data_IF_280268851079
#
_entry.id   IF_280268851079
#
_cell.length_a   1.000
_cell.length_b   1.000
_cell.length_c   1.000
_cell.angle_alpha   90.00
_cell.angle_beta   90.00
_cell.angle_gamma   90.00
#
_symmetry.space_group_name_H-M   'P 1'
#
loop_
_entity.id
_entity.type
_entity.pdbx_description
1 polymer ?
#
# COMPACT_ATOMS: atom_id res chain seq x y z
N UNK A 1 -14.10 28.17 32.29
CA UNK A 1 -12.67 27.42 31.81
C UNK A 1 -12.90 26.72 31.53
N UNK A 2 -13.74 26.35 29.69
CA UNK A 2 -14.02 25.53 29.16
C UNK A 2 -13.73 25.64 27.61
N UNK A 3 -12.84 25.24 26.80
CA UNK A 3 -12.44 25.25 25.33
C UNK A 3 -11.25 25.19 24.84
N UNK A 4 -10.27 24.21 25.42
CA UNK A 4 -9.01 24.21 25.22
C UNK A 4 -8.71 22.69 25.09
N UNK A 5 -9.29 21.58 25.47
CA UNK A 5 -9.31 20.12 24.98
C UNK A 5 -9.80 19.75 23.91
N UNK A 6 -10.15 20.29 23.20
CA UNK A 6 -11.28 19.33 21.81
C UNK A 6 -10.85 19.48 20.82
N UNK A 7 -9.26 20.04 20.34
CA UNK A 7 -8.17 20.49 19.52
C UNK A 7 -7.37 19.45 18.93
N UNK A 8 -6.87 18.47 20.15
CA UNK A 8 -5.79 17.30 20.27
C UNK A 8 -6.17 15.84 19.98
N UNK A 9 -6.02 15.56 19.02
CA UNK A 9 -5.66 14.13 18.44
C UNK A 9 -6.57 13.52 16.86
N UNK A 10 -7.45 14.23 16.53
CA UNK A 10 -8.07 13.70 15.30
C UNK A 10 -7.14 13.34 14.50
N UNK A 11 -5.96 14.24 14.01
CA UNK A 11 -4.85 14.16 12.91
C UNK A 11 -3.78 13.29 13.25
N UNK A 12 -3.93 13.16 14.33
CA UNK A 12 -2.39 12.32 15.19
C UNK A 12 -2.62 10.95 14.97
N UNK A 13 -3.62 10.49 15.08
CA UNK A 13 -3.54 9.34 14.87
C UNK A 13 -3.65 8.61 13.24
N UNK A 14 -4.66 9.15 12.54
CA UNK A 14 -4.35 8.72 11.44
C UNK A 14 -2.85 8.96 10.67
N UNK A 15 -2.26 10.09 10.88
CA UNK A 15 -0.59 10.28 10.93
C UNK A 15 0.42 9.38 11.57
N UNK A 16 0.04 8.52 12.72
CA UNK A 16 0.47 7.96 13.26
C UNK A 16 0.48 6.63 12.60
N UNK A 17 -0.42 6.02 11.98
CA UNK A 17 -1.06 5.19 11.42
C UNK A 17 -0.14 4.83 10.15
N UNK A 18 -0.52 6.10 9.48
CA UNK A 18 0.41 6.33 7.89
C UNK A 18 1.65 6.19 8.21
N UNK A 19 2.49 7.04 9.12
CA UNK A 19 3.90 6.89 9.31
C UNK A 19 4.23 5.74 9.40
N UNK A 20 3.67 4.43 10.44
CA UNK A 20 3.63 3.59 10.92
C UNK A 20 3.81 2.44 9.49
N UNK A 21 2.82 2.80 8.73
CA UNK A 21 2.65 1.67 7.53
C UNK A 21 3.50 2.11 6.31
N UNK A 22 3.76 3.74 6.62
CA UNK A 22 5.09 3.99 5.27
C UNK A 22 6.32 3.94 5.40
N UNK A 23 7.27 3.81 6.90
CA UNK A 23 7.98 3.11 7.62
C UNK A 23 8.70 2.05 7.24
N UNK A 24 7.21 0.82 7.04
CA UNK A 24 7.26 -0.48 6.62
C UNK A 24 7.15 -0.63 5.47
N UNK A 25 6.58 -0.10 4.84
CA UNK A 25 6.45 -0.43 3.18
C UNK A 25 7.37 0.32 2.28
N UNK A 26 7.87 1.16 2.55
CA UNK A 26 8.90 2.16 2.09
C UNK A 26 9.97 0.94 1.26
N UNK A 27 11.19 0.61 2.33
CA UNK A 27 11.76 -0.49 2.26
C UNK A 27 11.78 -1.16 0.62
N UNK A 28 10.49 -1.87 0.79
CA UNK A 28 10.24 -2.59 -0.57
C UNK A 28 10.03 -2.49 -1.73
N UNK A 29 9.33 -1.04 -1.50
CA UNK A 29 9.20 -0.18 -3.03
C UNK A 29 10.39 0.65 -3.26
N UNK A 30 11.16 1.25 -2.77
CA UNK A 30 12.58 1.11 -2.62
C UNK A 30 13.57 -0.29 -3.40
N UNK A 31 13.39 -0.86 -2.67
CA UNK A 31 14.06 -2.20 -3.24
C UNK A 31 13.56 -2.88 -5.00
N UNK A 32 12.44 -2.55 -5.08
CA UNK A 32 12.16 -2.73 -6.13
C UNK A 32 12.19 -2.01 -7.07
N UNK A 33 12.35 -0.67 -6.67
CA UNK A 33 12.32 0.37 -7.72
C UNK A 33 14.25 -0.07 -8.23
N UNK A 34 15.04 -0.20 -7.03
CA UNK A 34 16.40 -0.29 -7.30
C UNK A 34 16.33 -1.17 -8.62
N UNK A 35 15.91 -2.48 -7.98
CA UNK A 35 16.29 -3.45 -9.18
C UNK A 35 15.97 -3.34 -10.74
N UNK A 36 14.35 -2.74 -10.79
CA UNK A 36 13.77 -2.13 -11.99
C UNK A 36 14.69 -1.28 -12.69
N UNK A 37 15.28 -0.38 -12.02
CA UNK A 37 16.16 0.66 -12.69
C UNK A 37 17.56 -0.06 -13.35
N UNK A 38 18.20 -1.26 -12.40
CA UNK A 38 19.51 -2.09 -12.92
C UNK A 38 19.33 -2.81 -13.60
N UNK A 39 17.88 -3.71 -13.62
CA UNK A 39 17.38 -4.08 -15.21
C UNK A 39 17.21 -3.46 -16.58
N UNK A 40 16.33 -2.08 -16.19
CA UNK A 40 16.43 -1.83 -17.18
C UNK A 40 17.52 -0.70 -18.10
N UNK A 41 18.42 -0.35 -17.16
CA UNK A 41 19.94 0.31 -17.53
C UNK A 41 20.73 -0.89 -17.99
N UNK A 42 20.14 -1.99 -18.37
CA UNK A 42 21.26 -2.95 -18.99
C UNK A 42 20.47 -2.98 -20.62
N UNK A 43 19.39 -2.57 -20.63
CA UNK A 43 18.87 -2.49 -22.34
C UNK A 43 19.24 -2.14 -23.36
N UNK A 44 19.18 -2.74 -24.29
CA UNK A 44 19.75 -2.05 -25.69
C UNK A 44 19.21 -0.45 -26.21
N UNK A 45 17.97 -0.40 -25.52
CA UNK A 45 17.58 1.23 -25.82
C UNK A 45 18.19 2.20 -24.55
N UNK A 46 18.93 1.72 -23.79
CA UNK A 46 19.41 2.68 -23.13
C UNK A 46 20.92 2.96 -23.52
N UNK A 47 21.25 2.01 -23.84
CA UNK A 47 22.65 1.91 -24.61
C UNK A 47 22.95 3.07 -25.92
N UNK A 48 21.44 2.86 -26.74
CA UNK A 48 21.70 3.49 -28.40
C UNK A 48 21.26 4.80 -27.61
N UNK A 49 20.66 5.28 -26.52
CA UNK A 49 20.25 6.54 -25.84
C UNK A 49 21.40 7.67 -25.46
N UNK A 50 22.75 6.68 -24.72
CA UNK A 50 23.97 7.06 -24.55
C UNK A 50 24.61 7.38 -25.52
N UNK A 51 24.52 6.37 -26.74
CA UNK A 51 25.25 7.01 -27.87
C UNK A 51 25.12 8.21 -28.75
N UNK A 52 23.63 8.39 -28.74
CA UNK A 52 22.97 9.59 -29.08
C UNK A 52 24.05 11.07 -28.20
N UNK A 53 23.97 10.55 -26.51
CA UNK A 53 24.54 11.72 -25.84
C UNK A 53 23.78 11.83 -25.04
N UNK A 54 22.54 11.20 -24.87
CA UNK A 54 21.42 11.46 -23.98
C UNK A 54 21.48 11.77 -22.73
N UNK A 55 21.10 12.72 -21.86
CA UNK A 55 22.26 12.80 -20.36
C UNK A 55 21.05 11.77 -19.08
N UNK A 56 22.20 11.83 -18.22
CA UNK A 56 21.34 10.41 -17.66
C UNK A 56 20.09 10.76 -17.09
N UNK A 57 19.71 12.17 -16.74
CA UNK A 57 18.59 12.36 -16.09
C UNK A 57 17.34 12.38 -17.30
N UNK A 58 17.61 12.39 -18.37
CA UNK A 58 16.65 12.77 -19.54
C UNK A 58 16.51 11.04 -19.65
N UNK A 59 17.55 10.31 -19.86
CA UNK A 59 17.11 8.79 -20.17
C UNK A 59 16.71 8.04 -18.70
N UNK A 60 16.49 9.15 -17.50
CA UNK A 60 15.72 8.26 -16.37
C UNK A 60 14.55 8.53 -16.36
N UNK A 61 14.01 10.15 -16.32
CA UNK A 61 12.58 10.17 -16.18
C UNK A 61 11.82 9.77 -17.55
N UNK A 62 12.47 9.82 -18.82
CA UNK A 62 11.85 9.63 -20.43
C UNK A 62 11.76 7.93 -20.41
N UNK A 63 12.55 7.39 -20.23
CA UNK A 63 12.89 5.78 -20.42
C UNK A 63 12.35 5.25 -19.67
N UNK A 64 13.64 5.06 -18.30
CA UNK A 64 13.39 4.57 -17.43
C UNK A 64 12.29 4.42 -16.46
N UNK A 65 11.75 5.81 -15.88
CA UNK A 65 10.57 5.75 -15.07
C UNK A 65 9.28 5.28 -15.46
N UNK A 66 8.87 5.26 -17.06
CA UNK A 66 7.50 4.86 -17.50
C UNK A 66 7.77 3.34 -17.56
N UNK A 67 8.84 2.89 -17.89
CA UNK A 67 8.99 1.25 -17.76
C UNK A 67 8.99 0.83 -17.06
N UNK A 68 9.74 1.28 -15.29
CA UNK A 68 9.16 1.18 -14.35
C UNK A 68 8.08 1.11 -13.55
N UNK A 69 6.98 2.13 -13.99
CA UNK A 69 5.89 2.42 -13.16
C UNK A 69 4.49 1.05 -13.43
N UNK A 70 5.07 0.73 -14.66
CA UNK A 70 4.08 -0.72 -14.71
C UNK A 70 4.38 -1.70 -13.44
N UNK A 71 5.50 -2.02 -12.92
CA UNK A 71 5.62 -3.59 -12.44
C UNK A 71 5.60 -2.73 -10.90
N UNK A 72 5.84 -1.23 -10.81
CA UNK A 72 5.61 -0.30 -9.74
C UNK A 72 4.09 -0.41 -8.92
N UNK A 73 3.39 -0.23 -9.93
CA UNK A 73 1.77 0.07 -9.93
C UNK A 73 1.35 -1.41 -9.11
N UNK A 74 1.85 -2.39 -9.82
CA UNK A 74 1.24 -3.74 -9.60
C UNK A 74 1.67 -4.14 -8.04
N UNK A 75 2.78 -3.49 -7.54
CA UNK A 75 3.33 -4.17 -6.38
C UNK A 75 2.68 -2.74 -5.57
N UNK A 76 2.19 -1.80 -5.67
CA UNK A 76 1.65 -0.91 -4.73
C UNK A 76 0.19 -1.36 -4.90
N UNK A 77 -0.51 -2.32 -5.57
CA UNK A 77 -1.75 -2.80 -5.59
C UNK A 77 -1.76 -4.39 -4.84
N UNK A 78 -0.91 -4.67 -4.88
CA UNK A 78 -0.50 -6.39 -4.20
C UNK A 78 -0.40 -5.82 -2.49
N UNK A 79 0.47 -4.78 -2.13
CA UNK A 79 0.65 -3.95 -0.85
C UNK A 79 -0.48 -3.52 -0.57
N UNK A 80 -1.44 -2.88 -0.91
CA UNK A 80 -2.75 -2.73 0.03
C UNK A 80 -3.68 -3.29 0.84
N UNK A 81 -3.35 -4.65 0.84
CA UNK A 81 -4.07 -6.04 1.80
C UNK A 81 -2.96 -5.69 2.65
N UNK A 82 -1.97 -5.43 2.79
CA UNK A 82 -0.34 -5.79 3.62
C UNK A 82 -1.01 -4.86 4.41
N UNK A 83 -1.05 -3.67 3.85
CA UNK A 83 -1.27 -2.35 5.26
C UNK A 83 -2.88 -2.15 5.66
N UNK A 84 -3.71 -2.66 5.01
CA UNK A 84 -4.87 -3.00 5.63
C UNK A 84 -4.75 -4.00 7.00
N UNK A 85 -3.98 -4.87 6.71
CA UNK A 85 -3.86 -6.00 7.61
C UNK A 85 -3.06 -5.47 8.84
N UNK A 86 -2.22 -4.75 8.68
CA UNK A 86 -1.04 -3.59 9.49
C UNK A 86 -1.83 -2.63 10.16
N UNK A 87 -2.46 -1.96 9.39
CA UNK A 87 -3.91 -1.43 10.25
C UNK A 87 -4.48 -1.42 11.60
N UNK A 88 -5.82 -2.37 10.49
CA UNK A 88 -6.41 -3.71 11.98
C UNK A 88 -5.74 -3.66 12.96
N UNK A 89 -4.25 -4.72 12.65
CA UNK A 89 -3.35 -4.65 13.76
C UNK A 89 -2.67 -3.57 14.54
N UNK A 90 -2.93 -2.71 14.27
CA UNK A 90 -2.33 -1.68 14.78
C UNK A 90 -3.56 -0.92 15.83
N UNK A 91 -4.40 -0.53 15.02
CA UNK A 91 -6.24 -0.44 15.34
C UNK A 91 -6.59 -1.51 16.78
N UNK A 92 -6.31 -3.07 16.97
CA UNK A 92 -6.42 -4.16 17.80
C UNK A 92 -5.78 -3.49 18.83
N UNK A 93 -4.33 -3.13 18.42
CA UNK A 93 -3.28 -2.71 19.87
C UNK A 93 -3.49 -1.23 20.34
N UNK A 94 -4.25 -0.91 20.10
CA UNK A 94 -4.48 0.51 20.56
C UNK A 94 -3.76 1.99 20.08
N UNK A 95 -2.95 1.24 18.60
CA UNK A 95 -2.33 2.90 17.92
C UNK A 95 -3.41 2.82 16.59
N UNK A 96 -4.71 2.59 17.18
CA UNK A 96 -5.65 2.98 15.85
C UNK A 96 -6.09 4.39 15.63
N UNK A 97 -6.84 4.40 14.85
CA UNK A 97 -7.52 6.00 14.46
C UNK A 97 -8.43 6.17 15.89
N UNK A 98 -8.17 7.71 16.34
CA UNK A 98 -9.18 7.78 17.76
C UNK A 98 -10.79 8.25 16.82
N UNK A 99 -11.89 8.04 17.89
CA UNK A 99 -12.99 8.78 17.43
C UNK A 99 -13.01 9.86 16.94
N UNK A 100 -13.50 10.40 15.57
CA UNK A 100 -14.63 9.79 15.69
C UNK A 100 -14.76 9.13 14.02
N UNK A 101 -13.63 8.92 13.69
CA UNK A 101 -13.66 8.24 12.39
C UNK A 101 -13.68 6.35 12.04
N UNK A 102 -15.24 5.88 11.84
CA UNK A 102 -15.06 4.47 12.26
C UNK A 102 -14.10 3.71 11.02
N UNK A 103 -13.07 3.11 11.97
CA UNK A 103 -12.09 2.05 10.72
C UNK A 103 -12.32 0.52 11.08
N UNK A 104 -12.80 -0.04 10.11
CA UNK A 104 -12.77 -1.51 10.58
C UNK A 104 -11.84 -2.35 11.35
N UNK A 105 -10.59 -1.79 11.48
CA UNK A 105 -9.94 -2.74 12.31
C UNK A 105 -10.32 -2.61 13.67
N UNK A 106 -10.44 -0.91 14.18
CA UNK A 106 -10.93 -0.76 15.56
C UNK A 106 -12.66 -1.23 15.74
N UNK A 107 -13.56 -1.37 14.88
CA UNK A 107 -14.76 -2.15 14.69
C UNK A 107 -14.67 -3.66 15.50
N UNK A 108 -13.29 -4.38 15.10
CA UNK A 108 -13.18 -5.42 15.48
C UNK A 108 -12.76 -5.61 16.55
N UNK A 109 -11.51 -4.53 17.37
CA UNK A 109 -11.00 -4.23 18.60
C UNK A 109 -12.33 -4.15 19.22
N UNK A 110 -13.12 -3.14 19.20
CA UNK A 110 -14.23 -2.46 19.99
C UNK A 110 -15.23 -4.15 20.36
N UNK A 111 -15.48 -4.92 19.60
CA UNK A 111 -16.13 -6.23 19.72
C UNK A 111 -15.47 -7.19 20.56
N UNK A 112 -14.76 -7.09 20.84
CA UNK A 112 -13.52 -8.14 21.93
C UNK A 112 -14.39 -8.16 23.37
N UNK A 113 -14.97 -7.05 23.57
CA UNK A 113 -15.88 -6.58 24.58
C UNK A 113 -16.60 -6.84 24.91
N UNK A 114 -17.62 -7.28 23.63
CA UNK A 114 -18.61 -7.58 23.56
C UNK A 114 -19.29 -8.58 22.64
N UNK A 115 -18.19 -9.50 22.43
CA UNK A 115 -18.00 -11.20 22.09
C UNK A 115 -18.72 -12.13 22.61
N UNK A 116 -19.03 -12.11 23.74
CA UNK A 116 -20.05 -12.68 24.27
C UNK A 116 -21.40 -12.39 24.75
N UNK A 117 -21.84 -11.42 24.20
CA UNK A 117 -23.25 -11.13 23.79
C UNK A 117 -23.62 -10.68 22.50
N UNK A 118 -22.71 -10.08 21.98
CA UNK A 118 -22.64 -9.65 20.37
C UNK A 118 -21.75 -10.11 19.67
N UNK A 119 -21.83 -11.34 19.56
CA UNK A 119 -20.14 -12.23 18.58
C UNK A 119 -20.61 -11.69 17.10
N UNK A 120 -22.07 -11.61 16.49
CA UNK A 120 -21.55 -10.63 15.26
C UNK A 120 -21.51 -9.14 14.87
N UNK A 121 -21.36 -8.66 15.61
CA UNK A 121 -20.38 -7.36 16.18
C UNK A 121 -19.11 -7.50 15.29
N UNK A 122 -18.33 -8.76 15.79
CA UNK A 122 -16.76 -8.76 15.26
C UNK A 122 -17.02 -9.21 14.10
N UNK A 123 -17.41 -9.97 13.59
CA UNK A 123 -17.78 -11.13 12.83
C UNK A 123 -17.65 -10.29 11.40
N UNK A 124 -19.17 -9.25 11.37
CA UNK A 124 -19.08 -8.58 9.91
C UNK A 124 -17.74 -7.60 9.94
N UNK A 125 -17.31 -6.64 10.58
CA UNK A 125 -16.15 -5.78 10.03
C UNK A 125 -14.83 -7.33 9.86
N UNK A 126 -14.77 -7.72 10.59
CA UNK A 126 -14.21 -8.74 10.00
C UNK A 126 -14.19 -9.68 8.50
N UNK A 127 -14.81 -10.06 8.06
CA UNK A 127 -15.78 -10.23 7.19
C UNK A 127 -15.39 -9.22 5.89
N UNK A 128 -15.91 -8.26 5.77
CA UNK A 128 -15.57 -6.92 5.67
C UNK A 128 -14.49 -6.79 4.84
N UNK A 129 -13.49 -6.71 5.79
CA UNK A 129 -11.75 -6.51 5.85
C UNK A 129 -11.22 -8.07 4.57
N UNK A 130 -11.57 -9.04 5.26
CA UNK A 130 -11.24 -10.23 4.12
C UNK A 130 -11.87 -10.49 3.08
N UNK A 131 -13.21 -10.15 2.55
CA UNK A 131 -13.43 -9.75 1.14
C UNK A 131 -12.70 -8.78 0.40
N UNK A 132 -12.65 -7.64 0.80
CA UNK A 132 -11.51 -6.25 0.65
C UNK A 132 -10.35 -6.80 0.62
N UNK A 133 -9.54 -7.40 0.97
CA UNK A 133 -8.21 -7.82 0.89
C UNK A 133 -8.15 -8.81 -0.13
N UNK A 134 -9.18 -9.62 -0.01
CA UNK A 134 -9.50 -10.47 -1.13
C UNK A 134 -9.68 -10.18 -2.49
N UNK A 135 -10.54 -9.05 -3.03
CA UNK A 135 -10.65 -8.36 -3.98
C UNK A 135 -9.90 -7.22 -4.42
N UNK A 136 -9.05 -6.92 -3.56
CA UNK A 136 -7.51 -6.08 -3.98
C UNK A 136 -6.45 -7.28 -4.61
N UNK A 137 -6.16 -7.90 -3.38
CA UNK A 137 -5.17 -9.04 -3.99
C UNK A 137 -5.94 -9.96 -5.61
N UNK A 138 -6.57 -10.17 -5.55
CA UNK A 138 -7.05 -10.81 -7.27
C UNK A 138 -7.13 -9.76 -8.26
N UNK A 139 -7.54 -7.92 -7.91
CA UNK A 139 -7.30 -7.25 -8.96
C UNK A 139 -5.69 -6.84 -8.90
N UNK A 140 -4.98 -6.90 -8.48
CA UNK A 140 -3.50 -6.73 -8.18
C UNK A 140 -2.76 -8.03 -9.29
N UNK A 141 -3.46 -9.37 -8.55
CA UNK A 141 -3.35 -10.31 -9.83
C UNK A 141 -3.39 -10.35 -11.40
N UNK A 142 -4.81 -9.36 -11.45
CA UNK A 142 -4.98 -9.54 -12.62
C UNK A 142 -4.36 -8.18 -13.22
N UNK A 143 -4.27 -7.36 -12.82
CA UNK A 143 -3.35 -6.17 -13.19
C UNK A 143 -1.86 -6.46 -13.31
N UNK A 144 -1.38 -7.12 -12.71
CA UNK A 144 -0.40 -7.97 -13.05
C UNK A 144 0.25 -8.71 -14.01
N UNK A 145 -0.67 -9.53 -14.32
CA UNK A 145 -0.85 -10.65 -15.71
C UNK A 145 -1.45 -9.48 -16.70
N UNK A 146 -2.22 -8.54 -16.90
CA UNK A 146 -2.57 -7.81 -17.89
C UNK A 146 -0.91 -6.51 -18.06
N UNK A 147 -0.14 -6.60 -17.30
CA UNK A 147 1.16 -5.81 -17.50
C UNK A 147 2.23 -6.47 -18.04
N UNK A 148 1.95 -7.63 -17.38
CA UNK A 148 3.57 -8.78 -17.97
C UNK A 148 3.58 -8.69 -19.48
N UNK A 149 4.26 -8.52 -20.14
CA UNK A 149 4.40 -8.29 -21.63
C UNK A 149 4.62 -10.12 -22.61
N UNK A 150 5.00 -11.28 -21.16
CA UNK A 150 5.85 -12.02 -21.45
C UNK A 150 4.43 -13.42 -22.46
N UNK A 151 3.30 -12.51 -22.26
CA UNK A 151 2.31 -13.97 -22.22
C UNK A 151 1.64 -13.85 -23.73
N UNK A 152 2.40 -12.63 -24.89
CA UNK A 152 1.57 -12.83 -26.16
C UNK A 152 2.70 -13.17 -26.99
N UNK A 153 3.79 -14.04 -26.98
CA UNK A 153 4.54 -14.87 -27.81
C UNK A 153 4.14 -16.67 -28.26
N UNK A 154 3.19 -16.78 -28.65
CA UNK A 154 2.80 -18.62 -29.45
C UNK A 154 1.94 -17.53 -30.96
#
# INVERSE_FOLDING_TARGET
AAGRASDQDSGGGLLKVVVAIGAIGWVDICRLTRAQLLTLRQKDYVLAAKAIGASPLQIAVRHLLPNALAPLIVAITLGVPAAMFTEAGLSFLGFGINDPLPSWGKMVADSNSYIRVYWHLGLFPTLMIAITMLTFSFVGDGLRDALDPRTNKS
#
